data_IF_939838266789
#
_entry.id   IF_939838266789
#
_cell.length_a   1.000
_cell.length_b   1.000
_cell.length_c   1.000
_cell.angle_alpha   90.00
_cell.angle_beta   90.00
_cell.angle_gamma   90.00
#
_symmetry.space_group_name_H-M   'P 1'
#
loop_
_entity.id
_entity.type
_entity.pdbx_description
1 polymer ?
#
# COMPACT_ATOMS: atom_id res chain seq x y z
N UNK A 1 -25.28 -5.72 28.83
CA UNK A 1 -24.38 -6.82 27.92
C UNK A 1 -25.48 -7.46 27.38
N UNK A 2 -25.52 -7.83 26.01
CA UNK A 2 -25.65 -8.69 25.38
C UNK A 2 -24.43 -9.66 24.58
N UNK A 3 -25.28 -10.75 24.65
CA UNK A 3 -24.76 -12.23 24.49
C UNK A 3 -24.87 -12.37 22.66
N UNK A 4 -23.97 -12.28 22.00
CA UNK A 4 -24.55 -12.07 20.64
C UNK A 4 -23.56 -14.39 20.07
N UNK A 5 -24.43 -14.81 19.03
CA UNK A 5 -23.81 -15.97 18.59
C UNK A 5 -23.52 -15.62 17.20
N UNK A 6 -22.01 -16.20 16.67
CA UNK A 6 -21.52 -15.80 15.57
C UNK A 6 -22.65 -16.32 14.32
N UNK A 7 -23.33 -14.89 13.91
CA UNK A 7 -24.07 -15.38 12.75
C UNK A 7 -23.90 -14.30 11.83
N UNK A 8 -22.70 -13.60 11.39
CA UNK A 8 -22.20 -12.43 10.13
C UNK A 8 -22.19 -13.74 8.84
N UNK A 9 -21.93 -14.85 8.92
CA UNK A 9 -21.84 -15.90 7.92
C UNK A 9 -22.85 -17.06 7.19
N UNK A 10 -24.33 -17.07 8.12
CA UNK A 10 -25.38 -18.01 7.65
C UNK A 10 -26.59 -17.39 7.91
N UNK A 11 -27.32 -17.76 7.10
CA UNK A 11 -28.73 -17.17 6.85
C UNK A 11 -29.70 -17.28 8.27
N UNK A 12 -30.54 -16.67 8.79
CA UNK A 12 -31.42 -16.99 9.88
C UNK A 12 -32.24 -18.01 9.62
N UNK A 13 -32.37 -18.74 11.04
CA UNK A 13 -33.61 -20.00 10.88
C UNK A 13 -34.57 -19.34 12.29
N UNK A 14 -35.66 -19.36 11.78
CA UNK A 14 -37.00 -18.63 12.52
C UNK A 14 -37.08 -19.48 13.93
N UNK A 15 -36.54 -20.83 13.63
CA UNK A 15 -36.89 -21.80 15.06
C UNK A 15 -35.80 -21.93 16.65
N UNK A 16 -35.01 -20.83 16.47
CA UNK A 16 -34.23 -20.83 17.57
C UNK A 16 -34.52 -20.36 18.64
N UNK A 17 -34.94 -20.79 19.84
CA UNK A 17 -34.92 -19.87 20.93
C UNK A 17 -33.53 -20.31 21.72
N UNK A 18 -32.37 -19.19 21.94
CA UNK A 18 -31.43 -19.51 22.93
C UNK A 18 -31.78 -19.01 24.77
N UNK A 19 -31.30 -19.96 24.87
CA UNK A 19 -31.60 -19.74 26.62
C UNK A 19 -30.46 -19.16 27.72
N UNK A 20 -30.59 -18.34 28.26
CA UNK A 20 -29.64 -17.39 29.32
C UNK A 20 -29.28 -18.72 30.22
N UNK A 21 -28.10 -19.40 30.10
CA UNK A 21 -27.59 -20.80 31.06
C UNK A 21 -28.35 -20.37 32.76
N UNK A 22 -28.65 -21.27 33.04
CA UNK A 22 -29.01 -21.32 34.47
C UNK A 22 -28.12 -21.37 35.47
N UNK A 23 -28.30 -21.21 36.69
CA UNK A 23 -27.36 -20.96 37.79
C UNK A 23 -26.89 -22.47 38.48
N UNK A 24 -27.78 -23.26 37.85
CA UNK A 24 -27.76 -24.73 38.06
C UNK A 24 -26.71 -25.63 36.98
N UNK A 25 -26.77 -24.65 36.13
CA UNK A 25 -25.87 -25.58 34.91
C UNK A 25 -24.56 -24.96 35.13
N UNK A 26 -24.50 -23.87 35.38
CA UNK A 26 -22.88 -23.33 35.58
C UNK A 26 -22.07 -23.99 36.88
N UNK A 27 -22.94 -24.51 37.74
CA UNK A 27 -22.56 -24.99 38.85
C UNK A 27 -21.85 -26.28 38.96
N UNK A 28 -22.36 -27.10 37.18
CA UNK A 28 -22.34 -28.47 36.66
C UNK A 28 -21.02 -28.30 35.79
N UNK A 29 -20.50 -27.22 35.84
CA UNK A 29 -18.94 -26.91 35.39
C UNK A 29 -19.56 -27.25 33.61
N UNK A 30 -20.95 -26.72 33.16
CA UNK A 30 -20.58 -26.50 31.68
C UNK A 30 -20.48 -24.77 31.10
N UNK A 31 -19.51 -24.57 30.23
CA UNK A 31 -18.96 -23.54 29.34
C UNK A 31 -20.28 -23.10 28.74
N UNK A 32 -20.33 -22.02 28.66
CA UNK A 32 -21.18 -21.38 27.27
C UNK A 32 -19.97 -20.46 26.81
N UNK A 33 -19.53 -20.76 25.49
CA UNK A 33 -18.60 -20.27 24.74
C UNK A 33 -19.70 -19.17 23.84
N UNK A 34 -19.47 -18.16 23.90
CA UNK A 34 -20.27 -17.06 23.28
C UNK A 34 -18.95 -16.34 22.48
N UNK A 35 -18.79 -16.07 21.09
CA UNK A 35 -18.23 -15.83 20.23
C UNK A 35 -18.12 -14.13 20.28
N UNK A 36 -19.43 -13.31 20.25
CA UNK A 36 -19.29 -12.37 20.57
C UNK A 36 -19.83 -11.51 21.59
N UNK A 37 -19.71 -10.26 21.61
CA UNK A 37 -20.04 -9.79 23.08
C UNK A 37 -20.69 -8.13 22.80
N UNK A 38 -21.70 -7.81 23.20
CA UNK A 38 -22.40 -6.20 23.15
C UNK A 38 -22.34 -5.99 24.61
N UNK A 39 -21.54 -4.56 24.94
CA UNK A 39 -21.63 -3.88 25.93
C UNK A 39 -21.53 -2.08 25.38
N UNK A 40 -23.54 -1.98 25.68
CA UNK A 40 -23.86 -0.70 25.42
C UNK A 40 -24.69 0.20 27.03
N UNK A 41 -24.59 1.30 27.29
CA UNK A 41 -25.15 1.92 28.30
C UNK A 41 -24.24 2.92 28.79
N UNK A 42 -23.69 4.03 28.34
CA UNK A 42 -22.99 5.26 28.39
C UNK A 42 -21.63 4.56 29.96
N UNK A 43 -21.10 3.37 29.53
CA UNK A 43 -20.25 2.72 30.47
C UNK A 43 -18.94 3.50 30.51
N UNK A 44 -18.36 3.54 31.41
CA UNK A 44 -16.96 4.16 32.08
C UNK A 44 -16.08 3.19 31.87
N UNK A 45 -16.21 2.49 31.88
CA UNK A 45 -14.68 1.32 32.70
C UNK A 45 -15.61 0.06 32.74
N UNK A 46 -14.52 -0.66 32.37
CA UNK A 46 -14.77 -2.42 31.62
C UNK A 46 -14.53 -2.95 33.12
N UNK A 47 -15.26 -4.12 33.69
CA UNK A 47 -14.52 -5.37 34.24
C UNK A 47 -13.13 -5.97 34.34
N UNK A 48 -12.52 -6.30 34.95
CA UNK A 48 -11.12 -6.86 34.39
C UNK A 48 -11.33 -8.57 34.29
N UNK A 49 -12.75 -8.82 34.44
CA UNK A 49 -13.06 -10.33 34.08
C UNK A 49 -13.17 -10.20 32.49
N UNK A 50 -13.16 -9.04 32.03
CA UNK A 50 -13.61 -8.81 30.94
C UNK A 50 -12.54 -9.39 29.88
N UNK A 51 -11.18 -9.55 30.53
CA UNK A 51 -10.33 -9.69 29.42
C UNK A 51 -9.65 -10.98 29.62
N UNK A 52 -10.24 -11.73 30.65
CA UNK A 52 -10.29 -13.58 30.60
C UNK A 52 -10.83 -14.22 29.78
N UNK A 53 -11.81 -13.27 29.16
CA UNK A 53 -13.08 -13.96 27.71
C UNK A 53 -11.93 -14.23 26.54
N UNK A 54 -11.19 -14.88 26.50
CA UNK A 54 -10.29 -15.16 25.17
C UNK A 54 -10.59 -16.12 24.04
N UNK A 55 -11.89 -16.53 24.53
CA UNK A 55 -12.54 -16.99 23.19
C UNK A 55 -13.75 -16.08 22.25
N UNK A 56 -13.52 -14.67 23.17
CA UNK A 56 -14.22 -13.91 22.56
C UNK A 56 -13.45 -13.57 20.88
N UNK A 57 -14.58 -13.78 19.87
CA UNK A 57 -14.16 -12.98 18.46
C UNK A 57 -14.24 -11.84 17.94
N UNK A 58 -15.35 -11.42 18.50
CA UNK A 58 -15.73 -10.09 18.16
C UNK A 58 -16.24 -9.24 19.80
N UNK A 59 -15.89 -8.18 19.70
CA UNK A 59 -15.69 -7.19 20.97
C UNK A 59 -16.94 -5.92 20.50
N UNK A 60 -18.01 -5.56 21.17
CA UNK A 60 -18.67 -4.34 20.39
C UNK A 60 -18.87 -3.21 21.35
N UNK A 61 -18.23 -2.56 21.52
CA UNK A 61 -18.46 -1.54 22.64
C UNK A 61 -18.59 0.15 22.00
N UNK A 62 -19.24 0.23 21.13
CA UNK A 62 -19.56 1.66 20.30
C UNK A 62 -20.36 1.88 21.56
N UNK A 63 -20.74 3.04 21.31
CA UNK A 63 -21.50 4.49 22.27
C UNK A 63 -21.31 3.99 23.49
N UNK A 64 -20.03 4.10 23.84
CA UNK A 64 -19.79 4.45 25.40
C UNK A 64 -19.09 5.67 25.83
N UNK A 65 -19.02 5.67 27.38
CA UNK A 65 -18.09 6.77 27.58
C UNK A 65 -16.99 6.18 27.61
N UNK A 66 -16.24 5.84 27.47
CA UNK A 66 -14.60 5.09 27.93
C UNK A 66 -13.80 6.21 27.36
N UNK A 67 -12.95 6.72 28.21
CA UNK A 67 -12.16 7.32 28.22
C UNK A 67 -10.61 6.60 27.95
N UNK A 68 -10.55 5.25 28.24
CA UNK A 68 -9.04 4.56 27.95
C UNK A 68 -9.41 2.63 27.67
N UNK A 69 -8.25 2.40 26.62
CA UNK A 69 -8.66 0.86 27.30
C UNK A 69 -7.78 0.34 27.64
N UNK A 70 -7.42 -0.88 28.59
CA UNK A 70 -6.58 -1.09 29.24
C UNK A 70 -5.65 -1.87 28.43
N UNK A 71 -4.23 -2.00 28.65
CA UNK A 71 -3.50 -3.06 28.11
C UNK A 71 -3.98 -4.49 28.02
N UNK A 72 -4.57 -4.78 28.68
CA UNK A 72 -5.19 -5.95 28.92
C UNK A 72 -6.00 -6.95 27.99
N UNK A 73 -6.62 -5.93 27.45
CA UNK A 73 -7.33 -6.07 25.49
C UNK A 73 -6.60 -7.07 25.13
N UNK A 74 -5.50 -7.32 24.56
CA UNK A 74 -3.92 -7.82 24.04
C UNK A 74 -4.26 -9.68 24.41
N UNK A 75 -4.61 -9.31 25.99
CA UNK A 75 -5.55 -10.59 26.12
C UNK A 75 -6.34 -11.57 25.60
N UNK A 76 -7.28 -10.97 24.64
CA UNK A 76 -8.11 -11.33 23.40
C UNK A 76 -7.85 -12.07 21.92
N UNK A 77 -6.36 -12.32 22.12
CA UNK A 77 -5.69 -13.04 20.81
C UNK A 77 -6.60 -13.49 19.82
N UNK A 78 -7.83 -14.12 19.82
CA UNK A 78 -8.46 -14.30 19.09
C UNK A 78 -9.64 -13.75 18.53
N UNK A 79 -9.25 -12.61 18.95
CA UNK A 79 -10.39 -11.32 18.53
C UNK A 79 -10.17 -11.02 17.10
N UNK A 80 -10.94 -10.96 16.10
CA UNK A 80 -10.95 -10.44 14.82
C UNK A 80 -11.62 -9.38 14.72
N UNK A 81 -12.80 -8.82 15.39
CA UNK A 81 -13.59 -7.41 15.22
C UNK A 81 -13.52 -6.83 16.86
N UNK A 82 -13.41 -5.61 16.50
CA UNK A 82 -13.26 -4.88 17.96
C UNK A 82 -14.04 -3.28 17.02
N UNK A 83 -15.16 -3.17 18.29
CA UNK A 83 -15.52 -1.71 17.34
C UNK A 83 -15.65 -0.82 19.12
N UNK A 84 -15.18 0.33 18.96
CA UNK A 84 -14.41 1.06 19.90
C UNK A 84 -14.95 2.59 19.52
N UNK A 85 -16.05 2.57 18.36
CA UNK A 85 -16.30 4.27 17.91
C UNK A 85 -17.34 4.73 18.93
N UNK A 86 -17.59 5.99 18.79
CA UNK A 86 -18.37 6.86 19.33
C UNK A 86 -18.15 6.75 21.14
N UNK A 87 -16.50 6.99 21.61
CA UNK A 87 -16.17 6.96 22.88
C UNK A 87 -15.35 8.08 22.78
N UNK A 88 -14.63 8.51 23.83
CA UNK A 88 -13.77 9.42 24.26
C UNK A 88 -12.52 9.23 24.44
N UNK A 89 -12.26 8.07 23.81
CA UNK A 89 -10.48 7.31 24.07
C UNK A 89 -9.96 8.82 23.60
N UNK A 90 -8.45 8.70 24.15
CA UNK A 90 -7.58 9.48 23.65
C UNK A 90 -6.27 9.16 23.27
N UNK A 91 -5.95 7.68 23.62
CA UNK A 91 -4.88 7.18 23.20
C UNK A 91 -5.49 5.41 23.52
N UNK A 92 -4.05 4.65 23.15
CA UNK A 92 -4.95 3.06 22.40
C UNK A 92 -3.63 2.91 23.32
N UNK A 93 -4.04 1.61 24.02
CA UNK A 93 -2.41 0.95 24.89
C UNK A 93 -1.51 0.32 23.54
N UNK A 94 0.15 0.50 23.46
CA UNK A 94 0.88 0.07 22.77
C UNK A 94 0.25 -1.88 22.42
N UNK A 95 -0.29 -2.34 23.06
CA UNK A 95 -0.10 -4.56 23.47
C UNK A 95 -1.09 -4.29 22.56
N UNK A 96 -2.27 -3.25 22.30
CA UNK A 96 -3.43 -3.73 20.99
C UNK A 96 -2.31 -4.42 19.88
N UNK A 97 -1.27 -4.13 19.04
CA UNK A 97 -0.34 -4.17 18.13
C UNK A 97 -0.12 -5.72 18.31
N UNK A 98 -0.26 -6.40 19.49
CA UNK A 98 0.01 -7.98 19.71
C UNK A 98 -1.46 -8.74 19.28
N UNK A 99 -2.53 -8.33 18.84
CA UNK A 99 -3.73 -8.92 18.47
C UNK A 99 -3.66 -8.93 17.17
N UNK A 100 -2.92 -10.07 16.70
CA UNK A 100 -2.51 -10.32 15.49
C UNK A 100 -3.75 -10.96 14.19
N UNK A 101 -4.71 -11.44 15.05
CA UNK A 101 -6.13 -12.00 14.32
C UNK A 101 -6.86 -11.13 14.35
N UNK A 102 -6.76 -9.35 14.35
CA UNK A 102 -7.67 -8.45 14.55
C UNK A 102 -7.71 -8.58 12.63
N UNK A 103 -8.79 -8.18 12.68
CA UNK A 103 -9.49 -7.93 10.97
C UNK A 103 -9.92 -6.54 10.84
N UNK A 104 -10.76 -6.08 12.03
CA UNK A 104 -11.67 -4.71 12.01
C UNK A 104 -11.59 -4.12 12.84
N UNK A 105 -10.85 -2.72 13.02
CA UNK A 105 -10.70 -1.89 14.63
C UNK A 105 -11.21 -0.37 13.71
N UNK A 106 -12.44 -0.11 14.67
CA UNK A 106 -12.92 0.99 14.39
C UNK A 106 -12.89 2.24 15.51
N UNK A 107 -12.96 3.16 15.18
CA UNK A 107 -12.31 3.91 16.51
C UNK A 107 -13.06 5.11 16.02
N UNK A 108 -14.17 5.11 15.12
CA UNK A 108 -14.43 6.49 14.40
C UNK A 108 -15.18 7.55 15.86
N UNK A 109 -14.90 8.77 16.03
CA UNK A 109 -15.80 9.84 16.88
C UNK A 109 -15.05 9.83 18.24
N UNK A 110 -13.92 9.19 18.23
CA UNK A 110 -13.12 9.04 19.67
C UNK A 110 -12.15 10.26 19.69
N UNK A 111 -11.39 10.76 20.54
CA UNK A 111 -10.62 12.11 20.82
C UNK A 111 -8.78 11.53 20.81
N UNK A 112 -8.89 10.54 19.94
CA UNK A 112 -7.55 9.89 20.13
C UNK A 112 -6.52 11.27 19.47
N UNK A 113 -5.28 11.20 19.79
CA UNK A 113 -4.18 12.21 19.60
C UNK A 113 -3.35 11.76 18.73
N UNK A 114 -2.78 10.09 18.90
CA UNK A 114 -1.77 9.56 18.35
C UNK A 114 -2.57 8.13 17.98
N UNK A 115 -1.95 7.46 17.61
CA UNK A 115 -1.98 5.76 17.34
C UNK A 115 -0.66 5.21 17.80
N UNK A 116 -0.34 3.88 18.83
CA UNK A 116 0.93 3.25 18.95
C UNK A 116 1.27 2.59 17.53
N UNK A 117 2.55 2.90 17.43
CA UNK A 117 3.43 2.53 16.22
C UNK A 117 3.29 0.54 16.21
N UNK A 118 2.63 0.10 17.59
CA UNK A 118 2.51 -1.33 17.39
C UNK A 118 1.23 -1.87 17.02
N UNK A 119 0.45 -0.93 16.51
CA UNK A 119 -0.49 -1.33 15.31
C UNK A 119 -0.24 -1.60 14.20
N UNK A 120 1.36 -1.40 13.80
CA UNK A 120 1.73 -2.03 12.49
C UNK A 120 1.81 -3.39 12.31
N UNK A 121 2.30 -3.94 13.64
CA UNK A 121 1.84 -5.39 13.85
C UNK A 121 1.02 -6.33 13.59
N UNK A 122 -0.27 -5.62 13.35
CA UNK A 122 -1.61 -6.55 12.85
C UNK A 122 -1.48 -6.77 11.35
N UNK A 123 -1.07 -7.41 10.64
CA UNK A 123 -0.54 -7.75 9.73
C UNK A 123 -2.36 -8.39 9.06
N UNK A 124 -2.97 -8.83 10.01
CA UNK A 124 -4.62 -9.30 8.90
C UNK A 124 -5.57 -8.37 8.97
N UNK A 125 -4.95 -7.06 9.41
CA UNK A 125 -5.93 -5.91 9.98
C UNK A 125 -6.31 -5.70 8.22
N UNK A 126 -7.64 -5.40 7.95
CA UNK A 126 -8.51 -5.11 7.04
C UNK A 126 -9.14 -3.96 6.97
N UNK A 127 -9.64 -3.54 8.03
CA UNK A 127 -10.62 -2.26 8.55
C UNK A 127 -10.25 -1.26 9.64
N UNK A 128 -9.28 -0.25 8.94
CA UNK A 128 -8.90 0.60 10.20
C UNK A 128 -10.03 1.98 9.84
N UNK A 129 -11.16 1.96 11.39
CA UNK A 129 -11.78 3.41 11.09
C UNK A 129 -11.44 4.41 11.99
N UNK A 130 -11.18 5.66 11.63
CA UNK A 130 -10.92 6.85 11.82
C UNK A 130 -11.77 7.97 11.82
N UNK A 131 -12.38 8.07 11.53
CA UNK A 131 -13.29 9.01 11.31
C UNK A 131 -13.84 9.54 12.61
N UNK A 132 -13.36 11.41 12.23
CA UNK A 132 -13.55 11.98 13.69
C UNK A 132 -14.65 12.63 13.53
N UNK A 133 -14.97 13.45 14.59
CA UNK A 133 -16.24 13.93 14.88
C UNK A 133 -15.20 15.92 14.70
N UNK A 134 -15.80 16.39 13.40
CA UNK A 134 -15.81 17.51 12.77
C UNK A 134 -14.83 18.87 12.64
N UNK A 135 -14.45 18.38 14.14
CA UNK A 135 -13.72 20.04 14.38
C UNK A 135 -12.14 19.98 15.12
N UNK A 136 -11.80 18.63 15.51
CA UNK A 136 -10.89 18.77 16.90
C UNK A 136 -9.50 17.54 16.20
N UNK A 137 -10.20 17.10 15.31
CA UNK A 137 -8.76 15.90 14.97
C UNK A 137 -7.81 16.28 13.90
N UNK A 138 -7.24 17.29 13.40
CA UNK A 138 -6.18 17.33 11.92
C UNK A 138 -5.43 17.17 12.73
N UNK A 139 -4.99 16.92 14.60
CA UNK A 139 -3.63 16.39 14.91
C UNK A 139 -3.30 15.04 14.94
N UNK A 140 -4.07 14.07 15.24
CA UNK A 140 -3.58 12.60 14.85
C UNK A 140 -3.52 12.10 13.11
N UNK A 141 -4.14 12.95 12.37
CA UNK A 141 -4.02 12.52 10.76
C UNK A 141 -3.01 13.43 10.44
N UNK A 142 -2.71 14.26 10.99
CA UNK A 142 -1.12 14.70 10.29
C UNK A 142 -0.08 14.33 11.02
N UNK A 143 -0.08 13.12 12.27
CA UNK A 143 1.32 13.00 12.55
C UNK A 143 1.01 11.50 12.02
N UNK A 144 0.08 10.06 11.46
CA UNK A 144 -0.10 9.22 10.86
C UNK A 144 0.75 8.43 9.89
N UNK A 145 2.21 9.00 10.03
CA UNK A 145 3.84 8.94 9.19
C UNK A 145 3.54 7.27 8.73
N UNK A 146 3.84 6.73 9.87
CA UNK A 146 4.57 5.30 9.80
C UNK A 146 3.69 4.11 10.51
N UNK A 147 2.76 3.65 9.90
CA UNK A 147 2.37 2.17 9.85
C UNK A 147 2.55 1.64 8.67
N UNK A 148 3.31 0.89 8.52
CA UNK A 148 3.21 -0.05 7.06
C UNK A 148 3.09 -1.89 7.73
N UNK A 149 2.51 -2.25 6.88
CA UNK A 149 2.22 -3.51 7.12
C UNK A 149 2.22 -4.78 5.88
N UNK A 150 2.81 -5.53 5.76
CA UNK A 150 3.64 -6.07 4.89
C UNK A 150 2.35 -6.71 3.90
N UNK A 151 2.61 -7.27 2.50
CA UNK A 151 2.13 -7.80 1.26
C UNK A 151 1.65 -6.33 0.80
N UNK A 152 1.66 -5.30 0.20
CA UNK A 152 0.87 -5.06 -0.86
C UNK A 152 0.24 -3.97 -0.35
N UNK A 153 0.34 -2.65 0.34
CA UNK A 153 -0.09 -1.77 0.69
C UNK A 153 -0.56 -1.48 2.08
N UNK A 154 0.10 -0.24 2.80
CA UNK A 154 -1.26 0.54 4.04
C UNK A 154 -0.41 2.02 3.67
N UNK A 155 -1.60 2.82 2.67
CA UNK A 155 -1.66 3.88 2.79
C UNK A 155 -2.80 4.13 3.28
N UNK A 156 -2.44 4.38 4.62
CA UNK A 156 -3.77 4.85 5.53
C UNK A 156 -3.09 5.84 6.32
N UNK A 157 -2.78 7.17 5.96
CA UNK A 157 -3.83 8.75 6.70
C UNK A 157 -3.81 10.05 6.72
N UNK A 158 -2.50 10.07 5.74
CA UNK A 158 -2.45 11.32 5.14
C UNK A 158 -2.77 11.27 3.78
N UNK A 159 -3.09 10.29 2.94
CA UNK A 159 -3.98 10.04 1.76
C UNK A 159 -5.01 10.23 1.65
N UNK A 160 -5.79 10.49 2.52
CA UNK A 160 -7.88 10.54 2.51
C UNK A 160 -7.79 11.86 2.33
N UNK A 161 -6.77 13.08 2.83
CA UNK A 161 -7.12 14.67 2.87
C UNK A 161 -6.17 14.67 1.45
N UNK A 162 -5.73 14.06 0.70
CA UNK A 162 -5.16 14.52 -0.33
C UNK A 162 -5.71 13.68 -2.03
N UNK A 163 -5.69 12.75 -1.63
CA UNK A 163 -6.21 11.70 -2.72
C UNK A 163 -7.23 11.17 -2.40
N UNK A 164 -8.33 11.65 -3.67
CA UNK A 164 -9.41 9.82 -3.68
C UNK A 164 -9.03 8.71 -4.47
N UNK A 165 -9.13 7.61 -4.01
CA UNK A 165 -9.06 6.80 -5.09
C UNK A 165 -10.09 5.97 -5.80
N UNK A 166 -9.43 5.84 -7.04
CA UNK A 166 -10.33 6.10 -8.09
C UNK A 166 -10.77 4.80 -8.42
N UNK A 167 -9.20 3.74 -8.67
CA UNK A 167 -9.20 2.17 -9.04
C UNK A 167 -7.90 2.09 -8.32
N UNK A 168 -8.54 0.27 -8.05
CA UNK A 168 -7.68 -0.62 -7.35
C UNK A 168 -7.31 -1.55 -8.17
N UNK A 169 -6.15 -1.76 -8.84
CA UNK A 169 -5.85 -3.16 -9.47
C UNK A 169 -4.60 -3.99 -9.16
N UNK A 170 -4.78 -5.28 -8.52
CA UNK A 170 -3.95 -6.22 -8.58
C UNK A 170 -3.87 -7.37 -9.99
N UNK A 171 -2.25 -7.10 -10.34
CA UNK A 171 -1.76 -7.87 -11.18
C UNK A 171 -1.38 -9.27 -10.59
N UNK A 172 -1.62 -10.28 -10.86
CA UNK A 172 -0.74 -11.54 -10.72
C UNK A 172 -0.04 -11.82 -11.47
N UNK A 173 1.09 -12.18 -11.51
CA UNK A 173 2.57 -12.24 -12.19
C UNK A 173 2.30 -13.64 -13.01
N UNK A 174 2.06 -14.51 -12.24
CA UNK A 174 1.52 -15.97 -12.78
C UNK A 174 0.53 -16.29 -13.91
N UNK A 175 -0.95 -15.78 -13.33
CA UNK A 175 -1.83 -15.54 -14.81
C UNK A 175 -1.51 -14.96 -15.70
N UNK A 176 -0.03 -13.62 -15.54
CA UNK A 176 -0.19 -13.18 -16.80
C UNK A 176 0.60 -13.88 -17.35
N UNK A 177 2.00 -14.56 -16.90
CA UNK A 177 2.56 -15.24 -17.61
C UNK A 177 1.90 -16.38 -18.27
N UNK A 178 1.03 -17.55 -17.77
CA UNK A 178 0.12 -18.66 -18.05
C UNK A 178 -0.36 -17.47 -19.30
N UNK A 179 -1.43 -16.71 -19.25
CA UNK A 179 -2.02 -15.68 -20.45
C UNK A 179 -1.02 -15.78 -21.62
N UNK A 180 0.36 -15.47 -21.50
CA UNK A 180 1.31 -15.02 -22.66
C UNK A 180 2.66 -16.26 -22.81
N UNK A 181 2.30 -17.41 -22.14
CA UNK A 181 2.98 -18.69 -21.97
C UNK A 181 3.15 -19.09 -23.63
N UNK A 182 2.28 -19.16 -24.72
CA UNK A 182 2.85 -19.50 -25.81
C UNK A 182 3.98 -19.48 -26.86
N UNK A 183 4.21 -21.10 -26.65
CA UNK A 183 5.35 -20.87 -27.16
C UNK A 183 6.84 -21.06 -26.18
N UNK A 184 7.16 -21.13 -25.01
CA UNK A 184 7.92 -20.28 -24.30
C UNK A 184 7.88 -21.47 -22.97
N UNK A 185 8.33 -22.69 -23.17
CA UNK A 185 8.83 -23.44 -22.08
C UNK A 185 9.61 -22.59 -20.67
N UNK A 186 10.38 -21.78 -20.99
CA UNK A 186 10.88 -21.20 -19.86
C UNK A 186 9.57 -20.18 -19.16
N UNK A 187 8.68 -19.44 -19.51
CA UNK A 187 7.39 -19.17 -18.84
C UNK A 187 6.57 -19.67 -18.66
N UNK A 188 6.78 -21.19 -18.60
CA UNK A 188 5.65 -22.21 -17.95
C UNK A 188 6.55 -22.45 -16.89
N UNK A 189 7.48 -23.02 -16.88
CA UNK A 189 8.27 -23.37 -15.53
C UNK A 189 9.21 -22.87 -14.89
N UNK A 190 9.66 -21.22 -15.44
CA UNK A 190 10.00 -20.46 -14.05
C UNK A 190 9.09 -19.37 -13.84
N UNK A 191 8.42 -18.58 -14.88
CA UNK A 191 8.05 -17.62 -14.40
C UNK A 191 6.31 -18.22 -13.82
N UNK A 192 5.78 -18.90 -14.38
CA UNK A 192 4.34 -19.03 -13.84
C UNK A 192 3.77 -19.63 -12.51
N UNK A 193 5.20 -20.45 -12.43
CA UNK A 193 5.33 -21.34 -10.66
C UNK A 193 5.01 -20.26 -10.10
N UNK A 194 5.56 -18.81 -9.77
CA UNK A 194 5.82 -18.04 -9.02
C UNK A 194 4.61 -16.93 -8.70
N UNK A 195 4.50 -16.78 -7.34
CA UNK A 195 2.48 -16.63 -7.01
C UNK A 195 3.36 -15.22 -6.27
N UNK A 196 4.24 -14.06 -7.17
CA UNK A 196 4.57 -12.83 -6.70
C UNK A 196 3.59 -12.10 -7.15
N UNK A 197 2.90 -10.55 -6.86
CA UNK A 197 1.91 -9.80 -7.23
C UNK A 197 2.68 -8.61 -7.43
N UNK A 198 1.86 -7.82 -8.40
CA UNK A 198 2.41 -5.90 -7.88
C UNK A 198 0.67 -5.40 -7.82
N UNK A 199 0.34 -4.09 -6.99
CA UNK A 199 -0.88 -3.68 -6.99
C UNK A 199 -0.57 -2.17 -7.43
N UNK A 200 -1.87 -1.72 -8.18
CA UNK A 200 -1.68 0.09 -8.56
C UNK A 200 -2.80 0.36 -8.45
N UNK A 201 -2.99 1.76 -7.83
CA UNK A 201 -3.52 2.17 -7.13
C UNK A 201 -3.71 3.74 -8.23
N UNK A 202 -5.33 3.82 -8.86
CA UNK A 202 -5.18 5.39 -9.43
C UNK A 202 -6.02 6.28 -8.90
N UNK A 203 -5.33 7.57 -8.83
CA UNK A 203 -5.68 8.46 -7.64
C UNK A 203 -6.51 9.66 -8.13
N UNK A 204 -7.06 10.14 -7.54
CA UNK A 204 -7.27 11.88 -8.05
C UNK A 204 -6.72 12.50 -7.05
N UNK A 205 -6.53 13.70 -7.44
CA UNK A 205 -5.69 14.80 -6.79
C UNK A 205 -7.12 15.69 -6.41
N UNK A 206 -6.89 15.72 -4.43
CA UNK A 206 -8.25 16.65 -3.96
C UNK A 206 -7.94 18.03 -4.61
N UNK A 207 -9.07 18.49 -5.13
CA UNK A 207 -8.70 20.31 -5.92
C UNK A 207 -8.48 20.91 -4.74
N UNK A 208 -8.82 21.22 -3.46
CA UNK A 208 -8.55 22.04 -2.44
C UNK A 208 -7.19 22.10 -2.45
N UNK A 209 -6.38 21.22 -2.45
CA UNK A 209 -4.56 21.44 -2.05
C UNK A 209 -4.23 21.83 -3.61
N UNK A 210 -4.64 21.28 -4.67
CA UNK A 210 -4.40 22.16 -5.73
C UNK A 210 -4.45 23.50 -5.85
N UNK A 211 -5.13 24.52 -5.54
CA UNK A 211 -5.45 25.76 -5.43
C UNK A 211 -5.07 26.09 -4.25
N UNK A 212 -4.67 25.65 -2.94
CA UNK A 212 -3.68 26.38 -1.96
C UNK A 212 -2.07 25.97 -2.28
N UNK A 213 -2.45 25.41 -3.20
CA UNK A 213 -0.53 25.42 -3.33
C UNK A 213 0.27 26.16 -4.64
N UNK A 214 -0.87 26.28 -5.59
CA UNK A 214 -0.87 27.30 -6.22
C UNK A 214 -1.10 28.56 -6.05
N UNK A 215 -1.89 29.37 -5.40
CA UNK A 215 -2.33 30.28 -4.97
C UNK A 215 -3.41 31.25 -5.52
N UNK A 216 -3.77 29.89 -6.31
CA UNK A 216 -4.47 30.99 -8.15
C UNK A 216 -5.57 30.06 -8.63
N UNK A 217 -6.69 30.34 -8.79
CA UNK A 217 -7.84 29.40 -9.48
C UNK A 217 -7.40 28.54 -10.61
N UNK A 218 -7.03 27.82 -10.12
CA UNK A 218 -6.62 26.39 -11.74
C UNK A 218 -7.87 26.69 -12.25
N UNK A 219 -8.33 27.59 -13.58
CA UNK A 219 -9.38 27.22 -14.58
C UNK A 219 -8.73 26.63 -15.70
N UNK A 220 -9.47 25.51 -15.98
CA UNK A 220 -9.32 24.58 -16.90
C UNK A 220 -8.75 22.92 -16.44
N UNK A 221 -8.56 22.92 -15.26
CA UNK A 221 -7.87 21.38 -14.72
C UNK A 221 -9.65 20.88 -14.19
N UNK A 222 -9.52 20.00 -14.88
CA UNK A 222 -10.86 19.24 -14.19
C UNK A 222 -10.64 18.30 -13.05
N UNK A 223 -9.50 17.98 -13.37
CA UNK A 223 -9.20 16.11 -12.44
C UNK A 223 -7.59 16.37 -12.61
N UNK A 224 -6.64 15.65 -11.74
CA UNK A 224 -5.25 15.77 -11.38
C UNK A 224 -5.20 14.02 -10.97
N UNK A 225 -4.76 12.72 -12.03
CA UNK A 225 -4.73 11.95 -11.53
C UNK A 225 -3.44 11.61 -11.30
N UNK A 226 -2.67 10.47 -10.23
CA UNK A 226 -1.30 10.22 -10.10
C UNK A 226 -1.58 8.48 -9.91
N UNK A 227 -0.97 7.66 -10.63
CA UNK A 227 -0.98 5.94 -10.47
C UNK A 227 0.24 5.97 -9.31
N UNK A 228 0.14 5.06 -8.01
CA UNK A 228 1.08 4.65 -7.55
C UNK A 228 0.87 2.92 -7.63
N UNK A 229 2.27 2.49 -7.70
CA UNK A 229 2.06 1.26 -8.10
C UNK A 229 3.16 0.76 -7.44
N UNK A 230 2.56 -1.15 -6.49
CA UNK A 230 3.22 -0.95 -5.48
C UNK A 230 3.61 -3.01 -6.50
N UNK A 231 5.31 -3.52 -6.09
CA UNK A 231 5.01 -4.46 -6.44
C UNK A 231 6.63 -5.52 -5.47
N UNK A 232 5.95 -6.63 -5.28
CA UNK A 232 7.35 -7.45 -5.05
C UNK A 232 7.65 -8.63 -5.91
N UNK A 233 9.02 -8.74 -6.06
CA UNK A 233 9.14 -9.21 -7.28
C UNK A 233 9.24 -10.73 -6.36
N UNK A 234 10.09 -11.40 -7.55
CA UNK A 234 10.67 -12.79 -6.73
C UNK A 234 11.96 -13.13 -6.62
N UNK A 235 12.36 -13.61 -5.24
CA UNK A 235 13.63 -13.29 -4.32
C UNK A 235 15.26 -13.70 -4.90
N UNK A 236 14.56 -15.10 -5.49
CA UNK A 236 16.15 -16.36 -5.88
C UNK A 236 16.99 -15.67 -6.62
N UNK A 237 17.60 -15.48 -6.06
CA UNK A 237 19.52 -14.68 -6.88
C UNK A 237 19.12 -15.44 -8.48
N UNK A 238 19.12 -16.74 -8.25
CA UNK A 238 19.22 -17.93 -9.34
C UNK A 238 18.33 -17.52 -10.59
N UNK A 239 16.86 -16.55 -10.46
CA UNK A 239 16.04 -16.26 -10.88
C UNK A 239 16.01 -15.30 -11.56
N UNK A 240 17.38 -13.95 -12.22
CA UNK A 240 17.27 -12.56 -12.69
C UNK A 240 15.97 -12.56 -14.01
N UNK A 241 16.03 -13.74 -14.76
CA UNK A 241 15.40 -13.49 -15.80
C UNK A 241 13.92 -14.03 -15.22
N UNK A 242 13.16 -14.30 -14.38
CA UNK A 242 11.96 -13.89 -13.57
C UNK A 242 11.73 -12.64 -12.98
N UNK A 243 12.99 -12.19 -12.38
CA UNK A 243 12.53 -10.91 -11.75
C UNK A 243 12.34 -9.55 -13.06
N UNK A 244 13.01 -10.21 -13.94
CA UNK A 244 12.96 -8.95 -15.19
C UNK A 244 11.55 -9.82 -16.08
N UNK A 245 11.52 -10.52 -16.23
CA UNK A 245 9.78 -10.59 -17.01
C UNK A 245 8.81 -10.33 -16.22
N UNK A 246 8.98 -10.31 -14.78
CA UNK A 246 7.86 -9.83 -13.84
C UNK A 246 7.86 -8.47 -13.71
N UNK A 247 8.84 -7.85 -13.85
CA UNK A 247 9.17 -6.34 -13.85
C UNK A 247 8.75 -5.55 -15.21
N UNK A 248 8.49 -6.52 -16.23
CA UNK A 248 7.93 -6.16 -18.18
C UNK A 248 6.89 -5.93 -17.94
N UNK A 249 6.08 -7.57 -17.25
CA UNK A 249 4.48 -8.33 -17.18
C UNK A 249 3.80 -6.81 -16.05
N UNK A 250 4.34 -6.71 -15.01
CA UNK A 250 4.07 -4.93 -14.36
C UNK A 250 4.08 -3.85 -14.78
N UNK A 251 5.01 -3.58 -15.99
CA UNK A 251 4.77 -2.29 -16.31
C UNK A 251 4.20 -2.60 -17.42
N UNK A 252 3.81 -3.39 -18.16
CA UNK A 252 3.05 -3.83 -19.36
C UNK A 252 1.62 -3.09 -18.89
N UNK A 253 0.95 -3.76 -17.54
CA UNK A 253 -0.47 -3.66 -17.09
C UNK A 253 -0.71 -2.27 -16.57
N UNK A 254 0.47 -2.05 -15.77
CA UNK A 254 0.23 -0.97 -15.37
C UNK A 254 0.41 0.64 -16.75
N UNK A 255 0.34 0.38 -17.45
CA UNK A 255 0.39 1.08 -18.60
C UNK A 255 -1.07 0.79 -19.32
N UNK A 256 -1.24 -0.44 -19.47
CA UNK A 256 -3.26 -0.85 -19.36
C UNK A 256 -4.14 -0.51 -18.68
N UNK A 257 -3.59 0.04 -17.21
CA UNK A 257 -4.40 0.88 -16.65
C UNK A 257 -4.25 2.14 -16.69
N UNK A 258 -3.25 3.15 -17.33
CA UNK A 258 -2.93 4.27 -17.51
C UNK A 258 -3.71 4.85 -18.57
N UNK A 259 -3.49 4.04 -19.67
CA UNK A 259 -4.44 3.84 -20.71
C UNK A 259 -6.16 3.98 -20.72
N UNK A 260 -6.55 3.00 -19.95
CA UNK A 260 -7.67 2.99 -19.69
C UNK A 260 -8.61 3.70 -18.93
N UNK A 261 -7.70 4.43 -18.04
CA UNK A 261 -8.16 6.01 -17.36
C UNK A 261 -8.12 6.97 -18.21
N UNK A 262 -6.91 7.28 -19.03
CA UNK A 262 -7.08 8.57 -20.08
C UNK A 262 -8.34 8.33 -20.92
N UNK A 263 -8.36 7.02 -21.62
CA UNK A 263 -9.46 6.94 -22.43
C UNK A 263 -10.81 7.66 -21.56
N UNK A 264 -11.11 6.68 -20.45
CA UNK A 264 -12.14 7.21 -19.19
C UNK A 264 -12.68 8.43 -19.45
N UNK A 265 -11.30 9.44 -18.89
CA UNK A 265 -11.64 10.49 -18.81
C UNK A 265 -11.43 11.64 -19.75
N UNK A 266 -11.67 11.29 -21.05
CA UNK A 266 -11.43 12.13 -22.43
C UNK A 266 -10.54 12.64 -22.03
N UNK A 267 -8.97 12.71 -21.41
CA UNK A 267 -7.81 13.48 -21.19
C UNK A 267 -7.42 13.47 -22.52
N UNK A 268 -7.64 14.04 -23.87
CA UNK A 268 -7.77 14.31 -25.16
C UNK A 268 -7.24 16.14 -25.10
N UNK A 269 -5.73 16.10 -25.34
CA UNK A 269 -5.50 17.71 -25.09
C UNK A 269 -5.31 18.17 -27.12
N UNK A 270 -5.59 19.02 -27.62
CA UNK A 270 -5.85 19.54 -28.12
C UNK A 270 -4.56 19.94 -29.34
N UNK A 271 -3.14 19.31 -28.54
CA UNK A 271 -2.19 19.96 -28.92
C UNK A 271 -0.96 18.49 -28.96
N UNK A 272 -1.39 17.49 -28.79
CA UNK A 272 -0.69 16.53 -29.23
C UNK A 272 0.34 16.08 -28.16
N UNK A 273 1.04 16.69 -27.05
CA UNK A 273 0.84 16.45 -25.47
C UNK A 273 -0.27 16.51 -25.06
N UNK A 274 0.32 14.78 -24.62
CA UNK A 274 -0.89 13.99 -23.67
C UNK A 274 -0.31 14.48 -21.83
N UNK A 275 -1.84 14.92 -21.42
CA UNK A 275 -1.53 14.69 -19.78
C UNK A 275 -1.06 13.94 -19.29
N UNK A 276 0.30 12.94 -19.77
CA UNK A 276 0.26 11.86 -18.96
C UNK A 276 0.15 11.64 -17.39
N UNK A 277 -0.46 10.61 -17.02
CA UNK A 277 -1.13 9.83 -15.80
C UNK A 277 0.79 9.83 -15.15
N UNK A 278 0.93 10.59 -13.91
CA UNK A 278 2.18 10.12 -13.52
C UNK A 278 2.14 9.16 -13.07
N UNK A 279 3.73 8.41 -12.63
CA UNK A 279 3.39 7.36 -12.21
C UNK A 279 4.44 7.52 -10.72
N UNK A 280 4.64 6.99 -9.92
CA UNK A 280 4.84 6.25 -8.45
C UNK A 280 5.42 5.05 -8.36
N UNK A 281 6.39 4.40 -8.40
CA UNK A 281 6.41 2.72 -8.47
C UNK A 281 7.52 2.54 -7.53
N UNK A 282 6.84 2.01 -6.62
CA UNK A 282 7.27 1.42 -5.05
C UNK A 282 7.89 -0.06 -5.49
N UNK A 283 9.24 -0.64 -5.13
CA UNK A 283 9.19 -2.16 -5.48
C UNK A 283 10.20 -2.63 -4.59
N UNK A 284 9.82 -4.00 -4.23
CA UNK A 284 10.73 -4.69 -3.56
C UNK A 284 11.33 -5.33 -4.79
N UNK A 285 12.33 -5.34 -5.51
CA UNK A 285 12.80 -5.59 -6.88
C UNK A 285 13.87 -6.79 -6.65
N UNK A 286 14.24 -7.31 -5.56
CA UNK A 286 15.28 -8.01 -5.34
C UNK A 286 16.57 -8.37 -6.38
N UNK A 287 16.69 -7.22 -6.76
CA UNK A 287 17.47 -6.77 -7.73
C UNK A 287 18.47 -5.98 -8.11
N UNK A 288 19.80 -6.08 -7.73
CA UNK A 288 20.91 -4.75 -7.31
C UNK A 288 20.59 -3.86 -8.69
N UNK A 289 21.32 -2.15 -8.37
CA UNK A 289 21.29 -1.21 -9.53
C UNK A 289 21.83 -1.84 -10.53
N UNK A 290 22.71 -2.58 -10.89
CA UNK A 290 23.49 -3.13 -12.02
C UNK A 290 22.97 -4.31 -12.91
N UNK A 291 21.63 -4.62 -12.41
CA UNK A 291 20.49 -5.97 -12.58
C UNK A 291 19.86 -5.27 -14.20
N UNK A 292 19.59 -6.52 -15.37
CA UNK A 292 18.49 -6.00 -15.83
C UNK A 292 17.59 -5.18 -15.51
N UNK A 293 16.78 -5.53 -14.58
CA UNK A 293 15.36 -4.78 -13.63
C UNK A 293 15.40 -3.68 -13.82
N UNK A 294 16.91 -2.93 -13.30
CA UNK A 294 17.05 -1.76 -13.28
C UNK A 294 17.75 -0.97 -14.41
N UNK A 295 18.10 -1.52 -14.83
CA UNK A 295 18.71 -1.09 -16.77
C UNK A 295 17.02 -0.91 -17.51
N UNK A 296 16.46 -2.00 -17.57
CA UNK A 296 15.03 -1.91 -17.78
C UNK A 296 14.07 -0.36 -17.45
N UNK A 297 14.07 -0.34 -16.16
CA UNK A 297 13.29 0.31 -15.35
C UNK A 297 14.05 1.76 -15.98
N UNK A 298 15.34 2.24 -16.08
CA UNK A 298 15.69 3.92 -15.83
C UNK A 298 16.09 4.20 -17.22
N UNK A 299 16.18 3.28 -18.02
CA UNK A 299 16.76 3.00 -19.43
C UNK A 299 15.57 3.35 -19.94
N UNK A 300 14.16 2.87 -20.49
CA UNK A 300 13.08 2.92 -20.76
C UNK A 300 12.78 1.38 -21.54
N UNK A 301 13.86 0.76 -21.58
CA UNK A 301 13.95 -0.84 -22.39
C UNK A 301 14.95 -1.82 -21.98
N UNK A 302 14.89 -2.88 -22.81
CA UNK A 302 16.46 -3.92 -22.29
C UNK A 302 16.15 -4.66 -24.01
N UNK A 303 17.68 -5.09 -23.99
CA UNK A 303 18.02 -6.33 -25.20
C UNK A 303 17.66 -7.52 -24.90
N UNK A 304 16.61 -8.27 -25.61
CA UNK A 304 16.07 -9.62 -25.62
C UNK A 304 16.85 -10.56 -24.98
N UNK A 305 18.02 -10.42 -25.57
CA UNK A 305 19.73 -10.82 -25.37
C UNK A 305 20.24 -10.68 -24.07
N UNK A 306 19.68 -9.85 -23.29
CA UNK A 306 20.66 -9.41 -22.15
C UNK A 306 20.73 -10.64 -20.99
N UNK A 307 22.10 -10.73 -20.58
CA UNK A 307 22.30 -11.71 -19.16
C UNK A 307 21.65 -12.39 -18.32
N UNK A 308 20.70 -11.21 -18.47
CA UNK A 308 19.81 -12.09 -17.13
C UNK A 308 18.36 -12.67 -17.70
N UNK A 309 18.23 -12.71 -18.74
CA UNK A 309 17.98 -13.88 -19.75
C UNK A 309 18.29 -14.66 -19.63
N UNK A 310 19.56 -15.51 -19.06
CA UNK A 310 20.08 -16.91 -18.95
C UNK A 310 20.29 -17.62 -20.37
N UNK A 311 19.65 -16.63 -21.71
CA UNK A 311 19.83 -17.14 -22.88
C UNK A 311 18.73 -18.47 -23.11
N UNK A 312 17.89 -18.18 -21.80
CA UNK A 312 16.47 -18.98 -22.50
C UNK A 312 15.69 -18.28 -23.52
N UNK A 313 14.75 -19.10 -23.81
CA UNK A 313 14.15 -18.79 -25.31
C UNK A 313 12.85 -18.10 -24.97
N UNK A 314 12.80 -16.87 -24.09
CA UNK A 314 11.86 -16.13 -24.10
C UNK A 314 11.32 -15.27 -25.35
N UNK A 315 12.31 -15.31 -26.46
CA UNK A 315 11.83 -14.00 -27.42
C UNK A 315 10.89 -13.85 -28.06
N UNK A 316 10.04 -14.79 -28.28
CA UNK A 316 8.68 -14.83 -28.78
C UNK A 316 7.49 -13.90 -28.17
N UNK A 317 7.66 -14.65 -27.14
CA UNK A 317 6.75 -14.04 -26.22
C UNK A 317 6.82 -12.83 -25.06
N UNK A 318 8.44 -12.37 -25.31
CA UNK A 318 8.55 -10.90 -24.32
C UNK A 318 7.87 -10.01 -25.10
N UNK A 319 7.60 -10.01 -26.70
CA UNK A 319 7.09 -8.38 -27.40
C UNK A 319 5.85 -8.42 -26.99
N UNK A 320 4.91 -9.62 -26.05
CA UNK A 320 3.96 -9.11 -25.59
C UNK A 320 3.92 -8.01 -24.57
N UNK A 321 4.81 -8.13 -23.96
CA UNK A 321 4.81 -7.00 -23.12
C UNK A 321 5.77 -5.65 -23.42
N UNK A 322 6.17 -6.09 -24.37
CA UNK A 322 6.46 -4.02 -25.11
C UNK A 322 5.10 -2.99 -25.32
N UNK A 323 5.64 -2.19 -24.01
CA UNK A 323 4.33 -1.18 -24.11
C UNK A 323 4.08 -0.32 -25.48
N UNK A 324 5.02 -0.03 -26.31
CA UNK A 324 4.88 1.02 -26.83
C UNK A 324 4.50 0.30 -28.65
N UNK A 325 4.04 -0.85 -28.39
CA UNK A 325 3.72 -1.52 -29.54
C UNK A 325 4.08 -3.14 -30.19
N UNK A 326 3.37 -3.14 -30.96
CA UNK A 326 3.47 -4.64 -31.78
C UNK A 326 4.42 -4.23 -33.06
N UNK A 327 3.51 -2.75 -33.85
CA UNK A 327 4.27 -1.99 -35.26
C UNK A 327 5.80 -1.61 -34.96
N UNK A 328 6.16 -1.29 -33.76
CA UNK A 328 7.52 -0.60 -33.81
C UNK A 328 8.09 -1.86 -34.34
N UNK A 329 9.12 -2.01 -35.34
CA UNK A 329 10.14 -3.08 -35.85
C UNK A 329 11.55 -2.88 -34.17
N UNK A 330 10.97 -3.56 -33.57
CA UNK A 330 11.94 -3.82 -32.26
C UNK A 330 13.10 -4.65 -32.30
N UNK A 331 14.19 -3.57 -32.88
CA UNK A 331 15.44 -4.29 -33.23
C UNK A 331 16.29 -5.07 -31.90
N UNK A 332 15.21 -6.21 -31.21
CA UNK A 332 14.94 -6.91 -30.42
C UNK A 332 15.54 -6.50 -28.93
N UNK A 333 15.00 -4.82 -29.08
CA UNK A 333 14.60 -4.59 -27.39
C UNK A 333 12.78 -4.54 -27.59
N UNK A 334 12.86 -4.57 -25.99
CA UNK A 334 11.44 -4.72 -25.30
C UNK A 334 11.54 -3.09 -24.75
N UNK A 335 10.56 -2.43 -24.79
CA UNK A 335 10.55 -0.84 -24.16
C UNK A 335 9.23 -0.35 -23.31
N UNK A 336 9.68 0.48 -22.78
CA UNK A 336 8.34 1.11 -22.12
C UNK A 336 8.49 2.70 -22.14
N UNK A 337 7.60 3.53 -22.14
CA UNK A 337 7.37 4.97 -22.36
C UNK A 337 7.58 5.92 -20.89
N UNK A 338 7.61 5.18 -19.60
CA UNK A 338 7.23 5.76 -18.51
C UNK A 338 8.45 6.74 -18.06
N UNK A 339 9.71 6.90 -18.62
CA UNK A 339 10.78 7.52 -18.54
C UNK A 339 11.36 8.02 -16.92
N UNK A 340 11.01 6.88 -16.47
CA UNK A 340 11.39 6.91 -14.86
C UNK A 340 12.64 7.25 -14.20
N UNK A 341 12.86 7.59 -13.16
CA UNK A 341 13.94 7.83 -12.72
C UNK A 341 13.70 7.13 -10.89
N UNK A 342 14.98 6.40 -10.59
CA UNK A 342 15.29 6.42 -9.12
C UNK A 342 15.26 7.35 -8.43
N UNK A 343 14.30 8.05 -6.98
CA UNK A 343 14.77 9.11 -5.94
C UNK A 343 15.83 8.78 -5.08
N UNK A 344 16.53 7.25 -5.18
CA UNK A 344 17.70 7.63 -4.73
C UNK A 344 18.55 6.75 -5.66
N UNK A 345 19.44 8.08 -5.83
CA UNK A 345 20.70 7.27 -7.38
C UNK A 345 21.70 7.73 -6.62
N UNK A 346 23.24 7.36 -6.94
CA UNK A 346 24.65 7.64 -6.44
C UNK A 346 24.90 7.30 -5.47
N UNK A 347 24.75 5.85 -5.01
CA UNK A 347 24.75 5.18 -3.82
C UNK A 347 24.22 6.24 -2.54
N UNK A 348 23.52 6.83 -2.01
CA UNK A 348 22.81 7.93 -1.30
C UNK A 348 22.35 6.52 -0.28
N UNK A 349 21.96 5.80 -0.80
CA UNK A 349 22.20 4.06 0.76
C UNK A 349 22.37 3.42 -0.49
N UNK A 350 23.35 3.08 0.51
CA UNK A 350 24.82 1.86 0.59
C UNK A 350 23.83 0.72 0.43
N UNK A 351 22.88 0.11 1.57
CA UNK A 351 21.86 -1.15 1.11
C UNK A 351 20.63 -0.49 0.92
N UNK A 352 19.93 -1.27 1.02
CA UNK A 352 17.72 -1.39 1.29
C UNK A 352 17.93 -2.65 2.47
N UNK A 353 18.00 -3.44 2.05
CA UNK A 353 18.33 -5.03 2.45
C UNK A 353 19.55 -5.25 3.29
N UNK A 354 19.89 -4.89 4.50
CA UNK A 354 20.89 -5.32 5.38
C UNK A 354 20.72 -6.49 6.33
N UNK A 355 21.27 -7.88 5.57
CA UNK A 355 21.18 -9.10 6.28
C UNK A 355 22.92 -9.44 7.09
N UNK A 356 22.77 -10.92 8.00
CA UNK A 356 24.44 -10.82 7.29
C UNK A 356 25.01 -11.15 6.36
N UNK A 357 24.31 -12.33 6.01
CA UNK A 357 24.80 -13.24 4.48
C UNK A 357 24.76 -11.81 3.05
N UNK A 358 23.92 -11.23 3.02
CA UNK A 358 23.72 -10.11 2.04
C UNK A 358 22.85 -8.67 2.47
N UNK A 359 23.71 -7.70 1.80
CA UNK A 359 23.98 -6.05 2.26
C UNK A 359 24.04 -5.95 0.49
N UNK A 360 22.74 -4.92 0.27
CA UNK A 360 22.51 -4.55 -1.03
C UNK A 360 21.08 -3.55 -1.35
N UNK A 361 20.82 -2.74 -2.16
CA UNK A 361 19.92 -1.90 -2.68
C UNK A 361 19.32 -2.84 -3.42
N UNK A 362 17.70 -3.53 -2.95
CA UNK A 362 16.83 -4.11 -3.63
C UNK A 362 15.70 -3.29 -3.68
N UNK A 363 15.86 -2.46 -2.81
CA UNK A 363 14.12 -1.71 -2.71
C UNK A 363 14.00 -0.44 -3.38
N UNK A 364 13.43 -0.23 -4.27
CA UNK A 364 13.19 1.32 -5.08
C UNK A 364 11.75 2.23 -5.04
N UNK A 365 12.06 3.42 -5.02
CA UNK A 365 10.86 4.34 -5.61
C UNK A 365 11.29 4.96 -6.27
N UNK A 366 11.10 4.53 -7.57
CA UNK A 366 10.73 5.06 -9.44
C UNK A 366 9.66 6.09 -9.39
N UNK A 367 10.06 7.43 -10.16
CA UNK A 367 8.71 8.08 -10.27
C UNK A 367 9.33 8.92 -11.48
N UNK A 368 8.02 9.15 -12.30
CA UNK A 368 8.39 9.67 -14.21
C UNK A 368 8.55 10.97 -13.61
N UNK A 369 10.00 11.13 -14.29
CA UNK A 369 10.80 12.69 -14.25
C UNK A 369 10.41 13.71 -14.39
N UNK A 370 9.57 13.25 -16.13
CA UNK A 370 9.07 14.48 -16.43
C UNK A 370 7.95 15.33 -16.00
N UNK A 371 7.69 15.00 -14.85
CA UNK A 371 6.47 15.20 -13.55
C UNK A 371 6.25 15.35 -12.70
N UNK A 372 7.44 14.38 -11.82
CA UNK A 372 8.16 14.73 -10.76
C UNK A 372 9.43 15.28 -10.12
N UNK A 373 9.54 16.23 -9.08
CA UNK A 373 10.70 16.28 -8.89
C UNK A 373 11.07 15.63 -7.37
N UNK A 374 12.14 15.67 -7.17
CA UNK A 374 12.44 15.37 -5.56
C UNK A 374 13.16 16.40 -5.20
N UNK A 375 11.89 16.41 -3.99
CA UNK A 375 12.40 17.76 -3.18
C UNK A 375 13.17 17.40 -1.74
N UNK A 376 13.37 15.80 -1.32
CA UNK A 376 13.95 15.64 -0.09
C UNK A 376 14.47 13.97 -0.45
N UNK A 377 15.29 13.02 0.35
CA UNK A 377 14.78 11.90 0.83
C UNK A 377 14.93 11.52 2.39
N UNK A 378 15.12 10.63 2.75
CA UNK A 378 15.46 10.04 4.43
C UNK A 378 16.56 9.54 4.04
N UNK A 379 17.75 9.58 4.50
CA UNK A 379 18.85 9.63 4.11
C UNK A 379 19.15 7.73 5.25
N UNK A 380 19.88 7.46 4.90
CA UNK A 380 20.35 6.03 5.81
C UNK A 380 20.96 6.14 6.98
N UNK A 381 20.20 5.16 7.93
CA UNK A 381 21.02 4.62 9.28
C UNK A 381 22.37 5.15 9.32
N UNK A 382 22.80 5.18 10.27
CA UNK A 382 24.02 6.21 10.47
C UNK A 382 24.89 4.67 10.72
N UNK A 383 25.98 4.64 9.85
CA UNK A 383 26.78 3.36 9.50
C UNK A 383 27.82 3.45 11.23
N UNK A 384 28.02 4.45 11.88
CA UNK A 384 28.23 4.20 13.11
C UNK A 384 27.89 3.75 14.29
N UNK A 385 26.81 4.51 14.28
CA UNK A 385 25.91 3.74 15.28
C UNK A 385 25.63 2.26 15.17
N UNK A 386 25.50 1.28 13.92
CA UNK A 386 25.85 0.18 13.92
C UNK A 386 26.76 -0.68 14.12
N UNK A 387 28.00 0.25 13.87
CA UNK A 387 29.58 -0.34 14.56
C UNK A 387 29.48 -0.21 15.75
N UNK A 388 28.62 0.38 16.21
CA UNK A 388 29.14 0.66 18.32
C UNK A 388 28.13 -0.26 18.91
N UNK A 389 27.36 -0.54 18.40
CA UNK A 389 26.45 -1.39 18.76
C UNK A 389 26.78 -2.65 17.77
N UNK A 390 27.50 -3.55 17.20
CA UNK A 390 27.94 -4.63 16.84
C UNK A 390 26.76 -5.33 15.82
N UNK A 391 25.89 -3.94 15.13
CA UNK A 391 25.09 -4.39 14.22
C UNK A 391 25.46 -5.02 13.09
N UNK A 392 25.36 -6.57 13.36
CA UNK A 392 26.24 -7.20 11.52
C UNK A 392 24.90 -7.45 10.69
N UNK A 393 23.81 -7.68 10.97
CA UNK A 393 22.69 -8.13 10.08
C UNK A 393 21.36 -7.64 11.13
N UNK A 394 20.24 -7.20 10.68
CA UNK A 394 18.91 -7.19 10.76
C UNK A 394 17.71 -8.25 10.38
N UNK A 395 16.53 -8.60 11.25
CA UNK A 395 16.12 -7.75 12.45
C UNK A 395 17.04 -7.43 13.84
N UNK A 396 16.81 -6.49 14.23
CA UNK A 396 17.64 -6.58 15.71
C UNK A 396 16.15 -5.66 16.35
N UNK A 397 16.52 -5.99 17.98
CA UNK A 397 15.84 -5.49 18.58
C UNK A 397 15.51 -4.30 18.74
N UNK A 398 16.08 -3.29 17.90
CA UNK A 398 15.78 -1.85 17.49
C UNK A 398 15.75 -1.53 16.11
N UNK A 399 15.86 -2.39 15.55
CA UNK A 399 15.43 -2.69 14.40
C UNK A 399 14.85 -3.38 13.89
N UNK A 400 13.15 -3.36 13.03
CA UNK A 400 12.50 -4.60 13.40
C UNK A 400 12.27 -5.23 11.83
N UNK A 401 13.03 -4.58 10.94
CA UNK A 401 13.26 -5.44 9.55
C UNK A 401 14.53 -5.35 9.30
N UNK A 402 14.62 -6.99 8.15
CA UNK A 402 15.85 -6.75 7.57
C UNK A 402 15.86 -5.35 6.44
N UNK A 403 14.60 -5.20 6.04
CA UNK A 403 14.98 -3.84 5.00
C UNK A 403 14.85 -2.60 6.24
N UNK A 404 15.78 -1.45 5.39
CA UNK A 404 15.49 0.08 5.80
C UNK A 404 14.52 0.33 5.14
N UNK A 405 13.98 1.40 5.56
CA UNK A 405 12.09 2.21 4.70
C UNK A 405 13.08 3.33 3.99
N UNK A 406 11.99 3.47 2.57
CA UNK A 406 12.93 4.14 1.80
C UNK A 406 11.85 5.67 2.11
N UNK A 407 12.31 6.76 1.84
CA UNK A 407 11.07 7.89 1.90
C UNK A 407 11.52 8.94 1.24
N UNK A 408 10.98 9.19 0.03
CA UNK A 408 11.09 10.48 -0.50
C UNK A 408 9.89 11.42 -0.83
N UNK A 409 9.94 12.85 -0.78
CA UNK A 409 9.39 13.91 -0.74
C UNK A 409 9.16 14.30 -2.32
N UNK A 410 7.84 13.83 -3.20
CA UNK A 410 7.72 14.23 -4.09
C UNK A 410 6.77 15.46 -4.47
N UNK A 411 7.78 16.61 -5.67
CA UNK A 411 6.55 17.57 -6.02
C UNK A 411 5.98 17.17 -7.16
N UNK A 412 4.46 17.12 -7.56
CA UNK A 412 4.46 17.04 -8.42
C UNK A 412 4.01 18.45 -9.51
N UNK A 413 4.48 18.63 -10.34
CA UNK A 413 4.92 19.49 -11.69
C UNK A 413 3.31 19.59 -12.56
N UNK A 414 2.62 20.54 -12.35
CA UNK A 414 1.11 20.74 -12.99
C UNK A 414 1.25 21.26 -14.36
N UNK A 415 0.66 20.79 -15.25
CA UNK A 415 0.64 21.20 -16.88
C UNK A 415 0.81 22.83 -17.10
N UNK A 416 1.64 23.85 -16.74
CA UNK A 416 1.54 25.46 -17.14
C UNK A 416 0.23 25.30 -18.15
N UNK A 417 -0.79 25.88 -18.15
CA UNK A 417 -2.03 26.42 -19.10
C UNK A 417 -1.01 27.45 -19.42
N UNK A 418 -1.17 27.43 -20.91
CA UNK A 418 -0.10 28.96 -21.44
C UNK A 418 -1.02 30.25 -20.60
N UNK A 419 -0.52 31.49 -20.17
CA UNK A 419 -1.47 32.77 -20.03
C UNK A 419 -1.70 32.77 -21.41
N UNK A 420 -2.89 33.15 -21.66
CA UNK A 420 -3.58 33.28 -22.87
C UNK A 420 -3.32 35.00 -23.24
N UNK A 421 -1.99 35.31 -23.76
CA UNK A 421 -1.61 36.42 -23.98
C UNK A 421 -2.77 36.93 -24.60
N UNK A 422 -3.22 38.31 -24.42
CA UNK A 422 -3.78 39.28 -25.31
C UNK A 422 -4.79 39.07 -26.13
N UNK A 423 -5.94 39.50 -25.72
CA UNK A 423 -6.74 39.81 -27.07
C UNK A 423 -6.59 40.60 -28.21
N UNK A 424 -5.69 40.30 -29.66
CA UNK A 424 -5.62 40.99 -30.83
C UNK A 424 -6.95 41.11 -30.99
N UNK A 425 -7.07 42.66 -30.43
CA UNK A 425 -7.96 44.01 -31.17
C UNK A 425 -7.47 44.07 -32.57
N UNK A 426 -8.64 43.99 -33.48
CA UNK A 426 -8.42 44.25 -34.90
C UNK A 426 -8.15 45.46 -34.85
N UNK A 427 -6.93 46.36 -34.92
CA UNK A 427 -6.43 47.50 -35.38
C UNK A 427 -7.49 48.16 -36.61
N UNK A 428 -8.51 48.57 -37.20
CA UNK A 428 -9.36 49.41 -37.87
C UNK A 428 -8.18 49.88 -38.80
N UNK A 429 -8.63 49.84 -40.44
CA UNK A 429 -8.32 50.25 -41.61
C UNK A 429 -6.92 51.23 -41.67
#
# INVERSE_FOLDING_TARGET
VRLISREKYDPPDPRRMYTIMSSEEAANGKKSNWAELEISGKVKSLSTALWSLTHLTALHLSDNSLSRIPPDIAKLHNLVYLDLSSNKIRSLPAELGNMVSLRELLLNNNLLRVLPFELGKLFQLQTLGLKGKKTENQTVQNKLKNICLHKCIFLYVNFYFRFNLVQKHTVEFNQLAMANSEGSEPMLNRVMTKDNIGVAVLLELRKELMELSSGKPLHGIERQLILVANAHMHWDPEYSDVKLVQTMMFLSEVKNIIDKASRSLKLSSVSGETNAIPLVLCADLNSLPDSGVVEYLTTGGVDITHKDFKELRYSDCLTNFNCNGKNGTSNGRITHGFKLKSAYENGLMPYTNYTFDFKGVIDYIFYSKPQLNVLGILGPLDHHWLIENNISGCPHPHIPSDHFSLFAQLELVLPHLPSVNGVHLPGRR
#
